data_IF_320250362222
#
_entry.id   IF_320250362222
#
_cell.length_a   1.000
_cell.length_b   1.000
_cell.length_c   1.000
_cell.angle_alpha   90.00
_cell.angle_beta   90.00
_cell.angle_gamma   90.00
#
_symmetry.space_group_name_H-M   'P 1'
#
loop_
_entity.id
_entity.type
_entity.pdbx_description
1 polymer ?
#
# COMPACT_ATOMS: atom_id res chain seq x y z
N UNK A 1 -3.77 0.14 14.81
CA UNK A 1 -2.81 -0.11 13.85
C UNK A 1 -3.29 0.65 12.68
N UNK A 2 -2.76 0.95 11.70
CA UNK A 2 -2.74 1.89 10.88
C UNK A 2 -1.82 1.29 9.15
N UNK A 3 -2.33 1.29 8.41
CA UNK A 3 -1.97 1.31 7.19
C UNK A 3 -1.97 2.20 6.13
N UNK A 4 -1.04 2.93 5.64
CA UNK A 4 -0.56 4.02 4.83
C UNK A 4 0.21 3.23 3.30
N UNK A 5 -0.47 4.13 2.03
CA UNK A 5 -0.05 3.60 1.15
C UNK A 5 0.61 5.11 0.78
N UNK A 6 1.88 5.11 0.07
CA UNK A 6 3.40 5.87 -0.18
C UNK A 6 3.36 6.09 -1.67
N UNK A 7 3.26 6.84 -2.38
CA UNK A 7 3.72 7.07 -3.22
C UNK A 7 5.35 7.15 -3.46
N UNK A 8 6.54 7.28 -4.37
CA UNK A 8 7.75 7.79 -3.76
C UNK A 8 7.72 8.75 -2.87
N UNK A 9 7.69 7.95 -1.30
CA UNK A 9 7.97 8.51 -0.31
C UNK A 9 6.70 9.50 0.03
N UNK A 10 5.69 9.66 -0.74
CA UNK A 10 4.70 10.83 -0.40
C UNK A 10 3.58 9.87 0.28
N UNK A 11 3.09 10.02 1.49
CA UNK A 11 1.44 9.89 1.94
C UNK A 11 0.58 9.98 1.23
N UNK A 12 -0.01 9.39 0.50
CA UNK A 12 -1.54 9.26 -0.73
C UNK A 12 -2.89 9.12 0.55
N UNK A 13 -2.24 8.13 1.19
CA UNK A 13 -3.80 7.96 2.28
C UNK A 13 -3.21 6.92 3.57
N UNK A 14 -4.73 6.72 4.34
CA UNK A 14 -4.03 5.84 5.24
C UNK A 14 -5.49 5.40 5.81
N UNK A 15 -4.97 4.12 6.66
CA UNK A 15 -6.63 3.65 6.62
C UNK A 15 -6.59 2.67 8.00
N UNK A 16 -7.68 2.30 8.87
CA UNK A 16 -7.22 1.85 10.19
C UNK A 16 -7.55 0.65 10.09
N UNK A 17 -7.82 -0.14 8.55
CA UNK A 17 -8.19 -1.56 8.11
C UNK A 17 -7.70 -1.99 7.29
N UNK A 18 -7.06 -3.45 7.35
CA UNK A 18 -6.10 -3.59 6.10
C UNK A 18 -6.58 -4.11 4.78
N UNK A 19 -7.80 -4.47 4.87
CA UNK A 19 -8.81 -5.46 3.86
C UNK A 19 -9.13 -3.43 2.91
N UNK A 20 -9.47 -2.56 3.53
CA UNK A 20 -9.44 -1.30 2.80
C UNK A 20 -8.59 -0.74 2.09
N UNK A 21 -7.43 -1.12 3.00
CA UNK A 21 -5.77 -0.49 2.65
C UNK A 21 -5.41 -1.10 1.10
N UNK A 22 -6.25 -2.35 1.04
CA UNK A 22 -5.06 -3.33 0.47
C UNK A 22 -6.46 -2.75 -1.32
N UNK A 23 -7.70 -2.96 -1.15
CA UNK A 23 -8.52 -2.67 -1.97
C UNK A 23 -8.29 -1.57 -2.67
N UNK A 24 -7.82 -0.14 -1.83
CA UNK A 24 -7.08 1.04 -1.87
C UNK A 24 -5.89 0.87 -2.87
N UNK A 25 -4.97 0.14 -2.44
CA UNK A 25 -3.70 -0.55 -3.04
C UNK A 25 -3.78 -0.89 -4.11
N UNK A 26 -4.76 -1.82 -4.57
CA UNK A 26 -4.87 -2.42 -5.84
C UNK A 26 -5.80 -1.43 -6.83
N UNK A 27 -6.35 -0.83 -6.62
CA UNK A 27 -6.82 0.13 -7.34
C UNK A 27 -6.04 1.59 -7.50
N UNK A 28 -4.99 1.64 -6.92
CA UNK A 28 -4.29 2.86 -7.49
C UNK A 28 -3.48 2.16 -8.56
N UNK A 29 -2.81 1.17 -7.91
CA UNK A 29 -2.01 0.11 -8.94
C UNK A 29 -2.41 0.02 -10.46
N UNK A 30 -4.10 -0.42 -10.37
CA UNK A 30 -4.60 -0.22 -11.82
C UNK A 30 -4.87 0.89 -12.79
N UNK A 31 -4.18 1.94 -12.28
CA UNK A 31 -4.05 3.72 -12.91
C UNK A 31 -2.57 3.67 -13.44
N UNK A 32 -2.00 3.06 -13.18
CA UNK A 32 -1.07 2.26 -14.56
C UNK A 32 0.62 3.38 -14.65
N UNK A 33 0.45 4.27 -13.81
CA UNK A 33 1.71 5.03 -13.68
C UNK A 33 2.72 5.26 -12.42
N UNK A 34 1.70 5.19 -11.28
CA UNK A 34 2.37 4.53 -10.18
C UNK A 34 2.62 3.50 -9.33
N UNK A 35 2.07 2.34 -9.88
CA UNK A 35 2.11 0.57 -9.53
C UNK A 35 3.48 0.45 -9.27
N UNK A 36 4.66 0.97 -9.80
CA UNK A 36 6.11 0.59 -8.91
C UNK A 36 6.81 1.69 -7.72
N UNK A 37 6.10 2.69 -7.72
CA UNK A 37 6.26 3.51 -6.81
C UNK A 37 5.34 3.25 -5.69
N UNK A 38 4.24 2.68 -5.71
CA UNK A 38 3.39 2.11 -4.50
C UNK A 38 3.80 1.53 -3.62
N UNK A 39 4.11 1.94 -2.38
CA UNK A 39 4.63 1.21 -1.25
C UNK A 39 3.10 1.16 -0.06
N UNK A 40 2.78 -0.31 0.38
CA UNK A 40 2.15 -0.05 1.43
C UNK A 40 2.56 -0.52 2.85
N UNK A 41 2.69 0.20 4.02
CA UNK A 41 2.82 -0.02 5.34
C UNK A 41 2.43 0.19 6.72
N UNK A 42 2.39 -0.97 7.50
CA UNK A 42 1.20 -1.31 8.55
C UNK A 42 2.32 -0.59 9.92
N UNK A 43 1.51 0.79 10.47
CA UNK A 43 2.13 0.71 11.95
C UNK A 43 0.84 0.32 13.09
N UNK A 44 1.80 -0.23 13.72
CA UNK A 44 1.05 -0.22 15.16
C UNK A 44 0.36 0.86 15.92
N UNK A 45 0.25 0.30 17.18
CA UNK A 45 -0.53 1.73 17.99
C UNK A 45 0.17 2.61 18.74
N UNK A 46 1.33 2.08 18.91
CA UNK A 46 1.98 3.13 18.97
C UNK A 46 3.21 3.63 18.61
N UNK A 47 2.73 3.98 16.60
CA UNK A 47 3.18 4.49 15.72
C UNK A 47 4.20 3.53 14.81
N UNK A 48 4.96 2.62 15.47
CA UNK A 48 6.18 1.70 15.05
C UNK A 48 5.71 1.40 13.39
N UNK A 49 6.33 1.27 12.75
CA UNK A 49 6.20 0.36 11.40
C UNK A 49 6.74 -1.24 11.84
N UNK A 50 5.50 -2.03 11.54
CA UNK A 50 5.44 -3.28 12.03
C UNK A 50 5.21 -4.60 10.60
N UNK A 51 5.10 -4.00 9.57
CA UNK A 51 5.04 -5.17 8.33
C UNK A 51 5.88 -4.45 7.26
N UNK A 52 6.25 -5.89 6.24
CA UNK A 52 6.93 -6.01 5.47
C UNK A 52 6.13 -5.12 4.25
N UNK A 53 6.99 -4.47 3.64
CA UNK A 53 6.42 -3.46 2.14
C UNK A 53 6.05 -4.25 1.40
N UNK A 54 4.02 -4.24 1.18
CA UNK A 54 3.78 -4.68 -0.11
C UNK A 54 4.06 -4.15 -1.24
N UNK A 55 4.67 -4.91 -2.24
CA UNK A 55 4.66 -3.77 -3.41
C UNK A 55 3.16 -3.23 -4.04
N UNK A 56 2.84 -2.18 -5.01
CA UNK A 56 1.95 -1.94 -5.69
C UNK A 56 2.06 -3.06 -6.76
N UNK A 57 2.74 -4.06 -7.28
CA UNK A 57 2.63 -4.81 -8.14
C UNK A 57 1.51 -5.63 -8.34
N UNK A 58 0.77 -5.14 -9.69
CA UNK A 58 -0.47 -6.14 -9.95
C UNK A 58 0.31 -7.65 -9.98
N UNK A 59 -0.13 -8.42 -9.23
CA UNK A 59 -0.38 -10.02 -9.93
C UNK A 59 -0.62 -10.43 -11.09
N UNK A 60 0.07 -9.57 -11.95
CA UNK A 60 0.43 -10.12 -13.42
C UNK A 60 0.98 -11.89 -13.42
N UNK A 61 -0.32 -12.69 -13.03
CA UNK A 61 0.05 -14.21 -13.23
C UNK A 61 0.65 -14.51 -14.32
N UNK A 62 2.11 -14.65 -14.54
CA UNK A 62 2.87 -15.46 -15.38
C UNK A 62 2.15 -16.68 -15.76
N UNK A 63 1.72 -16.59 -17.43
CA UNK A 63 1.68 -18.29 -18.16
C UNK A 63 2.42 -17.88 -19.29
#
# INVERSE_FOLDING_TARGET
MTYSIFDTGNLVVSFDREDEAIDALRRLAEDHEAADGLLMIAFDDAGNAVGEAAPGEAAVHSV
#
